data_IF_435850458398
#
_entry.id   IF_435850458398
#
_cell.length_a   1.000
_cell.length_b   1.000
_cell.length_c   1.000
_cell.angle_alpha   90.00
_cell.angle_beta   90.00
_cell.angle_gamma   90.00
#
_symmetry.space_group_name_H-M   'P 1'
#
loop_
_entity.id
_entity.type
_entity.pdbx_description
1 polymer ?
#
# COMPACT_ATOMS: atom_id res chain seq x y z
N UNK A 1 -2.52 9.77 -34.78
CA UNK A 1 -1.87 8.43 -34.70
C UNK A 1 -0.86 8.39 -33.60
N UNK A 2 -0.87 7.64 -32.58
CA UNK A 2 0.00 7.00 -31.61
C UNK A 2 1.79 7.18 -32.27
N UNK A 3 2.31 8.02 -31.54
CA UNK A 3 3.96 7.82 -32.09
C UNK A 3 4.66 6.34 -31.90
N UNK A 4 5.30 6.30 -33.13
CA UNK A 4 6.22 4.82 -33.04
C UNK A 4 7.21 4.74 -31.77
N UNK A 5 6.80 3.76 -30.77
CA UNK A 5 7.07 3.62 -28.95
C UNK A 5 8.83 2.95 -29.54
N UNK A 6 9.98 3.45 -29.29
CA UNK A 6 11.36 2.39 -28.92
C UNK A 6 10.75 1.62 -27.84
N UNK A 7 10.61 0.36 -29.11
CA UNK A 7 10.33 -1.27 -28.58
C UNK A 7 11.60 -2.22 -28.72
N UNK A 8 12.23 -3.00 -27.76
CA UNK A 8 13.77 -3.94 -27.12
C UNK A 8 12.74 -5.43 -27.35
N UNK A 9 12.84 -6.13 -28.17
CA UNK A 9 12.08 -7.77 -27.96
C UNK A 9 13.01 -8.53 -28.19
N UNK A 10 12.84 -9.59 -26.76
CA UNK A 10 13.67 -10.38 -26.02
C UNK A 10 12.64 -11.89 -26.23
N UNK A 11 13.46 -13.01 -26.56
CA UNK A 11 12.84 -14.74 -26.70
C UNK A 11 11.26 -14.28 -28.27
N UNK A 12 11.60 -13.85 -29.30
CA UNK A 12 10.71 -13.50 -30.00
C UNK A 12 9.80 -14.37 -31.04
N UNK A 13 10.33 -15.84 -30.58
CA UNK A 13 9.45 -16.88 -30.59
C UNK A 13 8.14 -17.60 -29.03
N UNK A 14 8.61 -16.67 -27.88
CA UNK A 14 7.89 -17.21 -26.91
C UNK A 14 6.54 -16.96 -27.25
N UNK A 15 6.04 -17.97 -26.57
CA UNK A 15 4.46 -18.60 -26.49
C UNK A 15 3.80 -17.37 -25.45
N UNK A 16 3.96 -16.80 -24.77
CA UNK A 16 3.02 -15.98 -23.75
C UNK A 16 4.13 -14.43 -24.27
N UNK A 17 2.89 -13.42 -24.65
CA UNK A 17 2.97 -12.12 -24.21
C UNK A 17 3.15 -11.30 -23.50
N UNK A 18 4.38 -10.36 -23.22
CA UNK A 18 4.73 -9.64 -22.17
C UNK A 18 5.03 -8.44 -22.54
N UNK A 19 4.93 -7.43 -22.18
CA UNK A 19 4.81 -5.85 -22.18
C UNK A 19 5.43 -5.01 -21.47
N UNK A 20 6.00 -4.70 -21.10
CA UNK A 20 6.98 -3.93 -20.66
C UNK A 20 6.82 -2.82 -20.69
N UNK A 21 5.85 -1.60 -20.18
CA UNK A 21 5.47 -0.32 -21.02
C UNK A 21 7.26 0.85 -19.93
N UNK A 22 7.87 0.49 -19.06
CA UNK A 22 9.16 0.14 -18.48
C UNK A 22 10.13 -0.07 -19.16
N UNK A 23 11.23 0.65 -19.01
CA UNK A 23 12.31 0.45 -19.50
C UNK A 23 12.68 -1.42 -18.39
N UNK A 24 13.49 -2.38 -18.13
CA UNK A 24 13.62 -2.88 -17.32
C UNK A 24 14.77 -2.79 -16.54
N UNK A 25 15.24 -2.62 -15.29
CA UNK A 25 16.63 -2.98 -14.63
C UNK A 25 17.07 -3.84 -14.89
N UNK A 26 18.34 -4.12 -14.95
CA UNK A 26 18.82 -5.24 -15.85
C UNK A 26 18.60 -6.14 -16.18
N UNK A 27 19.35 -7.80 -16.18
CA UNK A 27 18.29 -8.80 -16.41
C UNK A 27 17.81 -9.85 -15.82
N UNK A 28 17.71 -9.54 -14.79
CA UNK A 28 16.99 -10.87 -13.84
C UNK A 28 15.35 -11.70 -14.58
N UNK A 29 15.26 -10.41 -14.38
CA UNK A 29 13.29 -10.73 -15.22
C UNK A 29 13.19 -10.57 -16.13
N UNK A 30 14.19 -10.53 -17.17
CA UNK A 30 14.36 -10.84 -18.61
C UNK A 30 14.69 -12.32 -18.32
N UNK A 31 15.47 -12.70 -17.77
CA UNK A 31 15.58 -14.15 -17.91
C UNK A 31 15.07 -15.06 -17.79
N UNK A 32 13.92 -14.78 -16.07
CA UNK A 32 12.75 -15.21 -15.54
C UNK A 32 12.30 -15.69 -17.00
N UNK A 33 11.18 -15.10 -17.35
CA UNK A 33 10.25 -14.18 -18.35
C UNK A 33 10.38 -14.73 -19.50
N UNK A 34 11.96 -15.04 -20.20
CA UNK A 34 11.93 -16.23 -21.20
C UNK A 34 11.98 -17.51 -20.59
N UNK A 35 12.73 -17.84 -19.42
CA UNK A 35 12.69 -19.06 -18.75
C UNK A 35 11.39 -19.89 -18.99
N UNK A 36 10.20 -18.93 -18.67
CA UNK A 36 8.84 -19.23 -18.96
C UNK A 36 8.16 -19.10 -20.35
N UNK A 37 8.75 -19.24 -21.38
CA UNK A 37 8.43 -18.93 -22.74
C UNK A 37 7.70 -17.88 -23.18
N UNK A 38 8.17 -16.36 -21.94
CA UNK A 38 7.86 -15.15 -22.47
C UNK A 38 8.49 -14.51 -23.60
N UNK A 39 7.46 -14.24 -24.60
CA UNK A 39 8.38 -13.14 -25.60
C UNK A 39 8.11 -11.99 -25.10
N UNK A 40 9.06 -10.74 -24.44
CA UNK A 40 9.08 -9.82 -23.94
C UNK A 40 9.50 -8.56 -25.26
N UNK A 41 8.54 -7.54 -24.62
CA UNK A 41 8.72 -6.56 -25.71
C UNK A 41 8.59 -5.37 -24.78
N UNK A 42 9.68 -4.42 -24.49
CA UNK A 42 10.22 -3.85 -23.26
C UNK A 42 10.18 -2.21 -24.33
N UNK A 43 9.84 -1.53 -23.66
CA UNK A 43 9.54 -0.05 -23.82
C UNK A 43 11.49 0.66 -23.58
N UNK A 44 11.44 1.35 -24.34
CA UNK A 44 13.23 1.74 -24.02
C UNK A 44 13.07 3.35 -24.48
N UNK A 45 11.77 4.04 -24.04
CA UNK A 45 11.90 5.12 -24.55
C UNK A 45 12.12 5.75 -22.65
N UNK A 46 12.58 6.97 -22.15
CA UNK A 46 12.83 7.41 -21.47
C UNK A 46 11.78 8.14 -21.03
N UNK A 47 10.57 7.87 -20.93
CA UNK A 47 9.53 8.59 -20.37
C UNK A 47 9.05 8.19 -19.06
N UNK A 48 8.84 9.16 -17.85
CA UNK A 48 8.42 8.60 -16.79
C UNK A 48 6.87 8.05 -17.13
N UNK A 49 5.69 8.32 -18.01
CA UNK A 49 4.69 7.79 -17.90
C UNK A 49 4.66 7.74 -19.58
N UNK A 50 3.80 6.60 -20.44
CA UNK A 50 3.60 6.55 -21.51
C UNK A 50 2.47 6.86 -21.95
N UNK A 51 1.83 7.71 -22.75
CA UNK A 51 0.17 8.01 -22.96
C UNK A 51 -1.09 6.74 -22.63
N UNK A 52 -2.28 7.25 -22.58
CA UNK A 52 -2.66 6.08 -22.56
C UNK A 52 -3.02 5.03 -24.15
N UNK A 53 -3.04 6.53 -25.18
CA UNK A 53 -3.00 5.57 -26.79
C UNK A 53 -1.56 4.84 -26.78
N UNK A 54 -0.50 5.11 -26.17
CA UNK A 54 0.87 4.64 -26.67
C UNK A 54 0.52 3.45 -25.65
N UNK A 55 -0.10 3.53 -24.41
CA UNK A 55 -0.10 1.76 -23.75
C UNK A 55 -1.36 0.88 -24.42
N UNK A 56 -2.37 1.38 -24.60
CA UNK A 56 -2.96 0.57 -25.75
C UNK A 56 -2.36 0.21 -26.84
N UNK A 57 -1.94 1.34 -27.66
CA UNK A 57 -1.21 0.04 -28.72
C UNK A 57 -0.14 -0.49 -28.59
N UNK A 58 0.57 -0.66 -27.57
CA UNK A 58 1.66 -1.63 -27.16
C UNK A 58 1.01 -2.98 -26.85
N UNK A 59 -0.29 -2.96 -25.47
CA UNK A 59 -0.81 -3.62 -25.36
C UNK A 59 -1.64 -4.78 -25.81
N UNK A 60 -2.40 -3.69 -26.88
CA UNK A 60 -3.78 -4.32 -27.67
C UNK A 60 -5.32 -4.10 -27.01
N UNK A 61 -5.97 -4.67 -27.24
CA UNK A 61 -7.38 -4.50 -26.26
C UNK A 61 -7.21 -5.54 -25.62
N UNK A 62 -6.68 -6.48 -25.43
CA UNK A 62 -6.84 -7.43 -23.98
C UNK A 62 -5.21 -6.42 -23.13
N UNK A 63 -5.76 -6.19 -21.84
CA UNK A 63 -4.87 -6.50 -20.64
C UNK A 63 -5.32 -7.27 -19.12
N UNK A 64 -4.29 -8.01 -19.21
CA UNK A 64 -4.68 -8.23 -17.72
C UNK A 64 -3.74 -7.60 -16.56
N UNK A 65 -3.41 -6.87 -17.18
CA UNK A 65 -2.78 -5.53 -16.12
C UNK A 65 -3.45 -5.30 -15.20
N UNK A 66 -3.17 -5.47 -13.74
CA UNK A 66 -4.47 -4.94 -12.57
C UNK A 66 -4.76 -6.03 -11.71
N UNK A 67 -3.88 -7.18 -11.87
CA UNK A 67 -4.31 -8.64 -10.87
C UNK A 67 -3.65 -8.58 -9.54
N UNK A 68 -2.78 -7.24 -9.22
CA UNK A 68 -2.06 -6.62 -8.26
C UNK A 68 -3.48 -6.18 -6.97
N UNK A 69 -4.08 -5.57 -7.65
CA UNK A 69 -5.18 -4.66 -6.71
C UNK A 69 -5.66 -5.66 -5.38
N UNK A 70 -6.17 -6.92 -5.41
CA UNK A 70 -6.46 -7.23 -4.02
C UNK A 70 -5.77 -7.72 -3.33
N UNK A 71 -4.74 -8.53 -3.92
CA UNK A 71 -3.48 -9.36 -3.08
C UNK A 71 -3.07 -8.23 -2.31
N UNK A 72 -2.51 -6.57 -3.34
CA UNK A 72 -1.55 -5.66 -2.65
C UNK A 72 -2.36 -4.78 -1.27
N UNK A 73 -4.00 -5.08 -2.02
CA UNK A 73 -4.73 -4.15 -0.69
C UNK A 73 -4.99 -5.30 0.33
N UNK A 74 -4.93 -6.51 0.27
CA UNK A 74 -5.24 -7.54 1.16
C UNK A 74 -3.64 -7.78 2.05
N UNK A 75 -3.11 -7.38 1.51
CA UNK A 75 -1.36 -7.22 2.45
C UNK A 75 -1.49 -5.78 3.19
N UNK A 76 -1.88 -4.71 2.92
CA UNK A 76 -1.83 -3.26 3.16
C UNK A 76 -3.06 -3.83 4.62
N UNK A 77 -4.22 -3.99 4.07
CA UNK A 77 -5.16 -4.40 5.64
C UNK A 77 -4.77 -5.14 7.09
N UNK A 78 -3.69 -6.48 6.34
CA UNK A 78 -3.09 -7.53 7.08
C UNK A 78 -1.68 -6.68 8.08
N UNK A 79 -1.30 -5.53 7.49
CA UNK A 79 -0.23 -5.00 8.20
C UNK A 79 -0.74 -3.95 8.68
N UNK A 80 -2.04 -3.21 8.39
CA UNK A 80 -2.67 -2.46 9.26
C UNK A 80 -3.02 -3.48 10.33
N UNK A 81 -3.87 -4.29 10.48
CA UNK A 81 -4.40 -5.42 11.26
C UNK A 81 -3.04 -5.97 12.41
N UNK A 82 -1.75 -6.13 11.67
CA UNK A 82 -0.88 -6.68 12.54
C UNK A 82 0.03 -5.68 13.72
N UNK A 83 0.18 -4.63 12.96
CA UNK A 83 0.23 -3.16 13.89
C UNK A 83 -0.77 -2.78 15.02
N UNK A 84 -1.70 -2.91 14.48
CA UNK A 84 -2.96 -2.47 15.70
C UNK A 84 -2.76 -3.61 16.89
N UNK A 85 -3.06 -5.00 16.46
CA UNK A 85 -2.64 -5.95 17.56
C UNK A 85 -1.89 -6.23 17.86
N UNK A 86 -0.36 -5.63 17.47
CA UNK A 86 0.98 -6.05 17.96
C UNK A 86 1.05 -7.92 17.48
N UNK A 87 0.91 -8.36 16.73
CA UNK A 87 0.86 -9.60 16.50
C UNK A 87 2.05 -10.26 16.40
N UNK A 88 3.15 -9.31 15.54
CA UNK A 88 4.41 -9.83 15.53
C UNK A 88 4.98 -10.03 17.21
N UNK A 89 4.95 -8.70 17.44
CA UNK A 89 5.14 -8.93 18.90
C UNK A 89 5.14 -9.86 19.59
N UNK A 90 4.02 -10.39 19.98
CA UNK A 90 2.99 -11.66 20.15
C UNK A 90 3.54 -13.08 20.00
N UNK A 91 3.17 -13.19 18.53
CA UNK A 91 4.39 -14.18 18.10
C UNK A 91 5.82 -14.37 18.51
N UNK A 92 6.58 -13.31 18.21
CA UNK A 92 7.82 -13.11 18.77
C UNK A 92 8.16 -14.10 20.40
N UNK A 93 7.21 -13.23 21.50
CA UNK A 93 7.16 -13.44 22.55
C UNK A 93 6.77 -15.15 23.23
N UNK A 94 5.32 -15.48 22.02
CA UNK A 94 4.81 -16.49 22.54
C UNK A 94 6.12 -17.38 21.80
N UNK A 95 6.29 -17.71 20.79
CA UNK A 95 7.75 -18.72 20.17
C UNK A 95 9.04 -18.56 21.34
N UNK A 96 9.11 -17.54 22.04
CA UNK A 96 10.38 -17.33 22.72
C UNK A 96 9.60 -17.81 24.72
N UNK A 97 8.66 -18.74 24.26
CA UNK A 97 8.62 -19.56 25.77
C UNK A 97 8.33 -18.77 26.87
N UNK A 98 8.00 -17.17 26.31
CA UNK A 98 7.83 -16.55 27.66
C UNK A 98 6.32 -16.13 27.75
N UNK A 99 5.02 -16.56 27.50
CA UNK A 99 3.56 -16.80 27.80
C UNK A 99 3.39 -17.80 29.60
N UNK A 100 3.16 -17.11 30.10
CA UNK A 100 3.04 -17.71 31.32
C UNK A 100 1.63 -17.74 31.98
N UNK A 101 0.67 -17.62 30.93
CA UNK A 101 -0.79 -17.55 31.12
C UNK A 101 -1.42 -16.14 30.56
N UNK A 102 -2.45 -16.16 30.36
CA UNK A 102 -3.24 -14.64 30.21
C UNK A 102 -2.97 -13.67 31.24
N UNK A 103 -2.92 -12.57 31.11
CA UNK A 103 -2.73 -10.87 31.95
C UNK A 103 -3.44 -10.07 30.96
N UNK A 104 -4.27 -9.16 31.92
CA UNK A 104 -5.53 -8.29 31.16
C UNK A 104 -4.74 -7.08 30.17
N UNK A 105 -3.54 -6.83 31.01
CA UNK A 105 -2.36 -5.95 30.21
C UNK A 105 -1.32 -6.56 29.02
N UNK A 106 -1.26 -7.42 28.77
CA UNK A 106 -0.19 -8.69 28.10
C UNK A 106 -0.94 -8.18 26.38
N UNK A 107 0.20 -7.16 25.89
CA UNK A 107 0.14 -7.08 24.36
C UNK A 107 -1.08 -5.97 24.08
N UNK A 108 -2.12 -5.66 24.92
CA UNK A 108 -2.84 -4.79 24.39
C UNK A 108 -2.58 -3.64 23.26
N UNK A 109 -3.88 -3.75 22.34
CA UNK A 109 -3.72 -3.44 20.51
C UNK A 109 -4.94 -2.45 21.07
N UNK A 110 -4.72 -1.77 19.65
CA UNK A 110 -6.08 -0.77 19.08
C UNK A 110 -7.39 -1.44 18.52
N UNK A 111 -8.36 -1.24 19.55
CA UNK A 111 -9.62 -1.25 18.51
C UNK A 111 -9.75 -0.89 17.30
N UNK A 112 -9.70 -1.11 15.92
CA UNK A 112 -10.35 -0.33 14.87
C UNK A 112 -12.03 -0.06 14.50
N UNK A 113 -12.51 -0.37 15.01
CA UNK A 113 -14.35 -0.48 14.88
C UNK A 113 -14.24 0.90 15.53
N UNK A 114 -15.53 1.88 14.31
CA UNK A 114 -15.40 3.19 14.69
C UNK A 114 -14.17 4.03 14.86
N UNK A 115 -12.87 3.73 14.27
CA UNK A 115 -12.19 4.65 14.47
C UNK A 115 -11.91 4.99 12.66
N UNK A 116 -11.07 5.76 12.28
CA UNK A 116 -11.34 6.73 11.24
C UNK A 116 -9.79 6.26 10.06
N UNK A 117 -10.13 5.75 9.17
CA UNK A 117 -9.21 4.69 8.51
C UNK A 117 -8.62 6.08 7.43
N UNK A 118 -7.22 6.85 6.79
CA UNK A 118 -7.15 7.64 6.30
C UNK A 118 -6.38 6.52 4.82
N UNK A 119 -6.70 7.13 3.61
CA UNK A 119 -6.68 6.62 2.56
C UNK A 119 -5.76 7.61 2.07
N UNK A 120 -4.57 7.91 1.60
CA UNK A 120 -3.75 8.79 0.34
C UNK A 120 -3.10 8.14 -1.11
N UNK A 121 -4.11 8.35 -2.26
CA UNK A 121 -4.11 8.11 -3.25
C UNK A 121 -5.06 6.74 -3.51
N UNK A 122 -6.32 7.31 -3.68
CA UNK A 122 -7.57 6.57 -3.48
C UNK A 122 -8.05 5.94 -5.05
N UNK A 123 -6.90 5.51 -5.97
CA UNK A 123 -6.76 4.80 -6.86
C UNK A 123 -7.21 3.33 -6.75
N UNK A 124 -7.41 1.96 -7.82
CA UNK A 124 -7.85 0.70 -7.55
C UNK A 124 -7.22 0.11 -6.39
N UNK A 125 -5.83 0.41 -5.83
CA UNK A 125 -5.93 -0.41 -4.36
C UNK A 125 -5.91 0.48 -3.68
N UNK A 126 -5.93 1.50 -3.39
CA UNK A 126 -6.52 2.73 -2.15
C UNK A 126 -7.76 2.54 -2.06
N UNK A 127 -8.64 2.46 -3.35
CA UNK A 127 -10.33 1.97 -3.22
C UNK A 127 -10.31 0.62 -2.58
N UNK A 128 -9.71 -0.55 -2.81
CA UNK A 128 -9.85 -1.70 -2.49
C UNK A 128 -9.61 -1.68 -0.93
N UNK A 129 -8.39 -1.02 -0.31
CA UNK A 129 -7.83 -1.02 0.78
C UNK A 129 -9.01 -0.35 1.76
N UNK A 130 -9.99 0.81 1.47
CA UNK A 130 -10.60 1.27 1.99
C UNK A 130 -11.56 0.88 1.75
N UNK A 131 -12.43 0.24 0.98
CA UNK A 131 -13.59 -0.89 1.40
C UNK A 131 -13.00 -2.03 2.13
N UNK A 132 -12.03 -2.73 2.21
CA UNK A 132 -11.39 -3.43 3.13
C UNK A 132 -12.11 -3.10 4.82
N UNK A 133 -11.10 -2.17 5.07
CA UNK A 133 -11.41 -1.23 6.24
C UNK A 133 -12.80 -0.53 6.55
N UNK A 134 -13.44 -0.13 5.70
CA UNK A 134 -14.81 0.54 5.97
C UNK A 134 -15.90 -0.93 6.25
N UNK A 135 -15.72 -1.72 5.39
CA UNK A 135 -16.91 -3.02 5.44
C UNK A 135 -16.28 -3.97 6.84
N UNK A 136 -14.93 -4.08 6.85
CA UNK A 136 -14.87 -5.20 7.89
C UNK A 136 -14.64 -4.92 8.96
N UNK A 137 -14.41 -4.08 9.10
CA UNK A 137 -13.99 -3.17 10.11
C UNK A 137 -14.61 -1.95 10.79
N UNK A 138 -15.70 -1.05 10.42
CA UNK A 138 -16.78 -0.22 10.59
C UNK A 138 -16.28 1.02 10.47
N UNK A 139 -15.15 1.31 10.03
CA UNK A 139 -14.15 2.16 10.12
C UNK A 139 -14.81 3.50 9.42
N UNK A 140 -14.52 5.09 9.79
CA UNK A 140 -14.88 6.00 9.02
C UNK A 140 -14.07 5.76 7.82
N UNK A 141 -13.82 6.68 6.66
CA UNK A 141 -13.12 7.07 6.04
C UNK A 141 -12.83 8.32 5.36
N UNK A 142 -11.74 8.93 5.46
CA UNK A 142 -10.82 10.21 5.26
C UNK A 142 -10.00 9.49 4.50
N UNK A 143 -10.30 10.34 2.52
CA UNK A 143 -8.66 10.26 1.80
C UNK A 143 -8.87 11.30 1.07
N UNK A 144 -7.60 11.21 0.45
CA UNK A 144 -6.67 12.48 -0.30
C UNK A 144 -6.53 11.81 -1.67
N UNK A 145 -7.09 12.45 -2.61
CA UNK A 145 -6.59 11.92 -4.27
C UNK A 145 -7.07 13.30 -4.62
N UNK A 146 -5.95 13.50 -5.72
CA UNK A 146 -6.42 14.37 -7.14
C UNK A 146 -7.51 14.56 -7.67
N UNK A 147 -8.19 13.48 -7.99
CA UNK A 147 -9.00 12.94 -8.26
C UNK A 147 -10.28 12.21 -7.61
N UNK A 148 -11.90 12.86 -7.62
CA UNK A 148 -12.51 12.35 -7.35
C UNK A 148 -12.95 10.60 -7.27
N UNK A 149 -13.06 10.19 -5.98
CA UNK A 149 -13.11 8.59 -6.29
C UNK A 149 -14.81 8.31 -5.71
N UNK A 150 -15.39 8.69 -6.74
CA UNK A 150 -17.05 8.42 -6.85
C UNK A 150 -17.55 7.26 -6.54
N UNK A 151 -16.58 6.58 -7.07
CA UNK A 151 -17.06 4.99 -6.56
C UNK A 151 -17.09 4.44 -5.40
N UNK A 152 -16.08 4.87 -4.94
CA UNK A 152 -15.53 4.46 -3.19
C UNK A 152 -16.44 4.96 -2.64
N UNK A 153 -16.88 6.76 -2.51
CA UNK A 153 -17.49 7.57 -1.57
C UNK A 153 -19.12 6.69 -2.02
N UNK A 154 -19.63 6.65 -3.33
CA UNK A 154 -21.30 5.62 -3.29
C UNK A 154 -20.86 4.26 -2.24
N UNK A 155 -19.98 3.59 -2.52
CA UNK A 155 -19.62 2.58 -1.72
C UNK A 155 -20.31 2.59 -0.25
N UNK A 156 -19.31 4.16 0.59
CA UNK A 156 -19.10 3.83 1.69
C UNK A 156 -20.56 4.73 2.36
N UNK A 157 -21.12 5.64 1.52
CA UNK A 157 -22.31 5.63 1.33
C UNK A 157 -23.62 4.76 1.61
N UNK A 158 -23.64 3.86 0.71
CA UNK A 158 -24.87 2.81 0.58
C UNK A 158 -24.38 1.85 1.93
N UNK A 159 -22.78 1.42 2.17
CA UNK A 159 -22.88 0.75 3.32
C UNK A 159 -23.50 1.34 4.59
N UNK A 160 -22.96 2.51 4.67
CA UNK A 160 -23.58 3.30 5.77
C UNK A 160 -24.90 3.36 5.69
N UNK A 161 -25.65 3.54 5.11
CA UNK A 161 -26.95 3.70 4.53
C UNK A 161 -27.51 1.80 5.18
N UNK A 162 -27.11 1.08 4.62
CA UNK A 162 -27.08 -0.61 5.14
C UNK A 162 -26.77 -0.66 6.70
N UNK A 163 -26.24 -0.20 7.53
CA UNK A 163 -25.10 -0.45 8.68
C UNK A 163 -27.13 0.14 10.05
N UNK A 164 -27.17 1.50 9.17
CA UNK A 164 -28.62 2.48 9.55
C UNK A 164 -29.52 1.39 9.73
N UNK A 165 -29.88 0.92 8.42
CA UNK A 165 -31.13 -0.13 8.44
C UNK A 165 -31.16 -1.23 9.32
N UNK A 166 -30.05 -1.47 9.73
CA UNK A 166 -29.89 -2.73 10.66
C UNK A 166 -29.49 -2.49 12.18
N UNK A 167 -29.93 -0.96 12.42
CA UNK A 167 -30.20 -0.55 13.80
C UNK A 167 -28.57 -0.49 14.11
N UNK A 168 -27.52 -0.29 13.39
CA UNK A 168 -25.86 -0.05 13.62
C UNK A 168 -25.29 1.12 13.27
N UNK A 169 -24.65 1.24 14.02
CA UNK A 169 -23.76 3.13 13.93
C UNK A 169 -23.55 3.27 12.78
N UNK A 170 -24.01 4.08 11.96
CA UNK A 170 -23.14 4.41 10.57
C UNK A 170 -22.25 4.61 10.62
N UNK A 171 -21.12 4.58 9.39
CA UNK A 171 -20.04 4.96 8.62
C UNK A 171 -19.93 6.27 8.15
N UNK A 172 -19.04 6.75 7.47
CA UNK A 172 -19.02 7.78 6.95
C UNK A 172 -17.65 8.57 6.19
N UNK A 173 -17.57 8.95 4.75
CA UNK A 173 -16.67 9.08 4.43
C UNK A 173 -16.31 11.05 4.36
N UNK A 174 -14.95 11.31 3.72
CA UNK A 174 -14.78 12.75 3.74
C UNK A 174 -13.58 12.50 2.74
N UNK A 175 -13.77 13.51 1.84
CA UNK A 175 -12.48 14.09 0.92
C UNK A 175 -12.13 14.92 1.48
N UNK A 176 -10.64 14.54 1.77
CA UNK A 176 -10.05 15.94 2.27
C UNK A 176 -9.45 17.08 1.32
N UNK A 177 -9.03 17.99 1.59
CA UNK A 177 -8.49 19.39 1.00
C UNK A 177 -7.55 18.87 0.71
N UNK A 178 -6.29 18.79 1.67
CA UNK A 178 -4.96 18.25 1.58
C UNK A 178 -4.68 17.10 2.03
N UNK A 179 -3.67 16.12 1.84
CA UNK A 179 -3.06 14.75 2.29
C UNK A 179 -3.11 15.66 3.73
N UNK A 180 -2.56 16.54 4.39
CA UNK A 180 -2.24 17.20 5.75
C UNK A 180 -3.13 16.54 6.65
N UNK A 181 -4.76 16.97 6.31
CA UNK A 181 -6.01 16.81 6.55
C UNK A 181 -5.82 15.35 6.92
N UNK A 182 -5.78 14.37 6.05
CA UNK A 182 -5.76 12.71 6.58
C UNK A 182 -4.90 12.58 7.48
N UNK A 183 -3.36 13.33 7.43
CA UNK A 183 -2.65 12.72 8.30
C UNK A 183 -2.89 13.08 9.57
N UNK A 184 -3.76 13.89 9.62
CA UNK A 184 -4.38 14.69 11.28
C UNK A 184 -5.36 14.31 11.86
N UNK A 185 -6.06 13.75 11.12
CA UNK A 185 -7.36 12.73 11.75
C UNK A 185 -7.77 11.55 11.81
N UNK A 186 -6.59 10.85 10.73
CA UNK A 186 -6.57 9.25 10.64
C UNK A 186 -6.29 8.70 11.74
N UNK A 187 -6.74 7.38 11.96
CA UNK A 187 -6.16 6.55 13.21
C UNK A 187 -5.20 5.51 12.64
N UNK A 188 -5.41 5.29 11.35
CA UNK A 188 -5.07 4.02 10.48
C UNK A 188 -4.62 5.12 8.98
N UNK A 189 -3.54 5.04 8.28
CA UNK A 189 -3.34 5.93 7.17
C UNK A 189 -2.27 4.68 6.55
N UNK A 190 -3.16 4.63 5.16
CA UNK A 190 -2.49 3.89 3.92
C UNK A 190 -2.00 4.43 2.91
N UNK A 191 -0.28 4.56 2.29
CA UNK A 191 -0.10 5.65 1.47
C UNK A 191 -0.37 4.26 0.45
N UNK A 192 -1.13 5.10 -0.88
CA UNK A 192 -0.95 4.30 -2.16
C UNK A 192 -1.01 4.99 -3.08
N UNK A 193 -0.08 6.38 -2.94
CA UNK A 193 0.67 7.07 -4.20
C UNK A 193 1.31 6.26 -5.80
N UNK A 194 1.79 7.14 -6.95
CA UNK A 194 3.07 6.87 -7.35
C UNK A 194 3.71 7.84 -7.15
N UNK A 195 4.61 6.75 -6.79
CA UNK A 195 5.81 7.80 -7.14
C UNK A 195 6.46 8.51 -7.95
N UNK A 196 6.55 9.62 -7.39
CA UNK A 196 7.21 10.70 -8.29
C UNK A 196 7.97 11.85 -7.60
N UNK A 197 7.79 13.07 -8.30
CA UNK A 197 9.22 13.98 -7.66
C UNK A 197 8.10 14.56 -6.73
N UNK A 198 6.90 14.61 -6.57
CA UNK A 198 5.60 15.18 -6.01
C UNK A 198 5.73 14.70 -4.65
N UNK A 199 6.02 13.15 -4.76
CA UNK A 199 5.46 12.09 -3.69
C UNK A 199 6.38 11.58 -3.23
N UNK A 200 7.98 11.73 -3.75
CA UNK A 200 9.07 11.69 -3.19
C UNK A 200 9.22 12.29 -1.36
N UNK A 201 9.57 11.79 -0.45
CA UNK A 201 9.40 11.97 0.46
C UNK A 201 8.05 12.89 0.98
N UNK A 202 6.27 12.38 0.74
CA UNK A 202 5.48 12.93 0.84
C UNK A 202 5.32 12.87 2.53
N UNK A 203 5.94 11.51 3.00
CA UNK A 203 5.74 11.56 4.58
C UNK A 203 6.91 11.77 4.96
N UNK A 204 7.37 13.24 5.45
CA UNK A 204 8.78 13.37 6.21
C UNK A 204 8.54 13.62 7.52
N UNK A 205 9.64 14.26 8.24
CA UNK A 205 9.93 14.72 9.69
C UNK A 205 8.70 15.26 10.37
N UNK A 206 8.07 16.50 9.58
CA UNK A 206 7.21 17.30 9.99
C UNK A 206 5.97 16.43 9.88
N UNK A 207 5.55 15.68 9.01
CA UNK A 207 4.18 15.35 8.74
C UNK A 207 4.25 14.14 9.37
N UNK A 208 4.98 13.37 9.76
CA UNK A 208 5.05 12.48 10.74
C UNK A 208 4.43 13.17 12.20
N UNK A 209 5.18 14.22 12.22
CA UNK A 209 4.92 14.76 14.20
C UNK A 209 3.13 15.46 14.31
N UNK A 210 2.74 15.36 12.49
CA UNK A 210 1.27 16.00 12.86
C UNK A 210 0.37 14.71 13.19
N UNK A 211 0.60 13.70 12.87
CA UNK A 211 0.01 11.99 13.37
C UNK A 211 -0.64 12.18 14.58
N UNK A 212 -1.91 11.32 14.58
CA UNK A 212 -1.92 10.82 15.91
C UNK A 212 -1.28 10.09 16.70
N UNK A 213 -0.29 10.21 18.10
CA UNK A 213 0.32 9.48 18.69
C UNK A 213 0.31 8.04 18.81
N UNK A 214 -1.09 7.30 18.43
CA UNK A 214 -0.99 6.15 18.11
C UNK A 214 -1.53 5.18 16.81
N UNK A 215 -1.19 6.80 15.55
CA UNK A 215 -1.09 6.56 14.25
C UNK A 215 -0.71 5.13 13.71
N UNK A 216 -0.98 4.94 13.14
CA UNK A 216 -0.88 3.15 12.64
C UNK A 216 -0.31 4.14 11.24
N UNK A 217 0.77 4.00 10.29
CA UNK A 217 1.16 4.44 8.94
C UNK A 217 1.58 3.10 8.34
N UNK A 218 1.04 2.32 7.02
CA UNK A 218 1.25 1.74 6.52
C UNK A 218 1.47 1.95 4.73
N UNK A 219 2.52 1.51 4.50
CA UNK A 219 3.26 1.90 2.61
C UNK A 219 3.52 0.57 2.13
N UNK A 220 2.89 0.13 0.94
CA UNK A 220 3.10 -1.12 0.16
C UNK A 220 2.67 -0.19 -1.69
N UNK A 221 3.50 1.14 -1.15
CA UNK A 221 3.66 1.34 -2.80
C UNK A 221 5.21 1.64 -2.67
N UNK A 222 5.24 2.44 -2.50
CA UNK A 222 7.37 2.22 -2.58
C UNK A 222 7.82 3.16 -1.80
N UNK A 223 8.78 2.45 -1.25
CA UNK A 223 9.62 3.03 -0.23
C UNK A 223 10.19 4.70 0.41
N UNK A 224 10.69 5.27 -1.30
CA UNK A 224 10.54 6.78 -1.09
C UNK A 224 9.90 7.62 -1.18
N UNK A 225 8.37 7.21 -0.76
CA UNK A 225 7.07 8.07 -0.31
C UNK A 225 7.13 8.23 0.95
N UNK A 226 7.78 7.87 1.60
CA UNK A 226 8.26 8.30 3.24
C UNK A 226 9.92 8.05 3.62
N UNK A 227 10.23 9.50 3.95
CA UNK A 227 11.53 9.48 4.36
C UNK A 227 12.11 8.83 5.81
N UNK A 228 12.46 7.02 5.85
CA UNK A 228 12.43 5.81 6.18
C UNK A 228 13.12 6.42 7.56
N UNK A 229 14.34 7.31 7.29
CA UNK A 229 15.26 7.97 8.42
C UNK A 229 14.25 8.43 9.83
N UNK A 230 13.80 9.85 8.65
CA UNK A 230 12.29 9.82 9.72
C UNK A 230 11.36 8.87 10.45
N UNK A 231 11.03 8.57 10.06
CA UNK A 231 10.24 7.37 10.68
C UNK A 231 11.14 6.45 11.73
N UNK A 232 12.39 5.90 11.63
CA UNK A 232 13.00 4.89 12.09
C UNK A 232 13.45 6.28 13.65
N UNK A 233 13.83 7.41 13.26
CA UNK A 233 13.58 8.61 14.35
C UNK A 233 11.98 8.64 15.19
N UNK A 234 11.00 8.66 14.51
CA UNK A 234 9.35 8.70 15.11
C UNK A 234 9.14 7.50 16.19
N UNK A 235 9.17 6.58 15.55
CA UNK A 235 9.01 5.18 15.66
C UNK A 235 9.69 5.12 17.46
N UNK A 236 11.09 5.24 17.87
CA UNK A 236 11.72 5.67 19.04
C UNK A 236 11.49 6.40 19.40
N UNK A 237 10.91 7.79 19.18
CA UNK A 237 10.19 8.97 19.85
C UNK A 237 9.03 8.63 20.63
N UNK A 238 7.99 7.73 19.78
CA UNK A 238 6.58 7.40 20.35
C UNK A 238 6.35 5.89 19.87
N UNK A 239 6.76 5.17 21.04
CA UNK A 239 6.40 3.99 21.27
C UNK A 239 4.99 3.18 21.18
N UNK A 240 4.06 3.95 21.19
CA UNK A 240 2.68 3.85 20.94
C UNK A 240 1.82 4.33 19.31
N UNK A 241 2.94 4.79 18.80
CA UNK A 241 2.33 5.07 16.85
C UNK A 241 3.65 3.67 16.19
N UNK A 242 2.93 3.37 15.21
CA UNK A 242 2.91 2.11 14.50
C UNK A 242 3.21 2.24 12.87
N UNK A 243 4.12 1.05 12.47
CA UNK A 243 4.52 1.03 10.81
C UNK A 243 4.29 0.25 10.83
N UNK A 244 3.89 -0.10 9.64
CA UNK A 244 3.78 -1.57 8.65
C UNK A 244 4.23 -1.36 7.56
N UNK A 245 5.09 -2.11 6.81
CA UNK A 245 6.24 -1.48 5.77
C UNK A 245 6.07 -3.02 4.73
N UNK A 246 5.78 -2.41 3.74
CA UNK A 246 6.29 -3.67 2.47
C UNK A 246 7.59 -3.15 1.74
N UNK A 247 7.77 -1.68 2.03
CA UNK A 247 8.45 -1.30 0.75
C UNK A 247 9.57 -0.43 1.43
N UNK A 248 10.56 -0.29 0.64
CA UNK A 248 11.95 0.42 1.69
C UNK A 248 12.41 1.22 0.68
N UNK A 249 13.03 2.30 1.26
CA UNK A 249 14.08 3.53 0.61
C UNK A 249 15.21 2.80 -0.35
N UNK A 250 15.96 2.15 0.12
CA UNK A 250 17.04 1.77 -0.57
C UNK A 250 16.90 0.01 -0.75
N UNK A 251 16.05 -0.15 -0.84
CA UNK A 251 15.56 -1.89 -1.46
C UNK A 251 16.58 -2.69 -2.16
N UNK A 252 17.25 -3.48 -1.31
CA UNK A 252 16.56 -4.32 -0.66
C UNK A 252 17.21 -4.17 0.67
N UNK A 253 17.44 -3.33 1.13
CA UNK A 253 18.12 -2.53 2.24
C UNK A 253 16.96 -1.76 3.08
N UNK A 254 16.95 -1.91 4.13
CA UNK A 254 15.92 -0.75 5.27
C UNK A 254 17.04 0.10 5.78
N UNK A 255 16.89 1.02 6.45
CA UNK A 255 17.57 1.98 6.64
C UNK A 255 17.94 1.95 8.67
N UNK A 256 19.33 2.00 8.93
CA UNK A 256 20.01 1.41 10.25
C UNK A 256 18.88 2.16 11.19
N UNK A 257 18.54 0.64 11.87
CA UNK A 257 17.80 0.73 13.57
C UNK A 257 16.13 0.41 13.03
N UNK A 258 15.61 0.29 12.04
CA UNK A 258 14.48 0.04 11.62
C UNK A 258 13.86 -1.20 12.03
N UNK A 259 15.17 -2.16 11.82
CA UNK A 259 15.11 -3.70 12.69
C UNK A 259 15.40 -4.11 14.05
N UNK A 260 15.33 -2.76 14.84
CA UNK A 260 15.17 -2.84 15.80
C UNK A 260 13.56 -2.17 16.79
N UNK A 261 12.71 -1.96 15.87
CA UNK A 261 11.66 -1.51 16.19
C UNK A 261 10.56 -2.11 16.61
N UNK A 262 10.12 -2.65 17.99
CA UNK A 262 9.13 -3.41 17.79
C UNK A 262 7.73 -3.24 17.35
N UNK A 263 7.68 -1.66 17.31
CA UNK A 263 6.35 -1.03 16.73
C UNK A 263 6.33 -1.04 15.40
N UNK A 264 7.12 -1.61 14.53
CA UNK A 264 7.31 -1.90 13.39
C UNK A 264 7.03 -3.03 12.60
N UNK A 265 6.36 -3.72 11.94
CA UNK A 265 5.58 -4.75 10.75
C UNK A 265 6.79 -4.65 9.66
N UNK A 266 7.21 -5.55 9.40
CA UNK A 266 8.25 -5.16 8.25
C UNK A 266 8.25 -6.33 7.86
N UNK A 267 7.85 -6.64 6.13
CA UNK A 267 8.09 -7.85 4.94
C UNK A 267 8.37 -7.12 3.79
N UNK A 268 8.85 -8.58 3.10
CA UNK A 268 10.04 -7.87 2.10
C UNK A 268 9.31 -7.94 0.89
N UNK A 269 9.00 -7.40 0.68
CA UNK A 269 7.84 -6.65 -0.86
C UNK A 269 6.90 -7.29 -1.35
N UNK A 270 6.42 -7.91 -0.64
CA UNK A 270 5.63 -9.37 -1.08
C UNK A 270 4.10 -8.75 -1.13
N UNK A 271 3.83 -7.44 -1.51
CA UNK A 271 2.15 -7.16 -1.74
C UNK A 271 1.85 -7.50 -2.77
N UNK A 272 2.42 -8.19 -3.87
CA UNK A 272 1.92 -9.12 -5.03
C UNK A 272 1.64 -10.33 -5.27
N UNK A 273 3.10 -11.34 -3.50
CA UNK A 273 3.16 -12.31 -3.49
C UNK A 273 1.70 -13.62 -2.97
N UNK A 274 0.60 -13.37 -3.76
CA UNK A 274 -0.54 -14.64 -4.14
C UNK A 274 -0.10 -15.72 -4.95
N UNK A 275 -0.68 -16.98 -4.65
CA UNK A 275 -1.12 -17.61 -5.81
C UNK A 275 -1.86 -17.50 -6.61
N UNK A 276 -3.00 -16.57 -6.29
CA UNK A 276 -3.66 -15.85 -7.52
C UNK A 276 -3.05 -15.33 -8.45
N UNK A 277 -1.96 -13.92 -8.14
CA UNK A 277 -1.25 -13.38 -9.03
C UNK A 277 0.09 -13.81 -9.88
N UNK A 278 0.39 -14.51 -9.10
CA UNK A 278 1.97 -15.07 -9.69
C UNK A 278 1.55 -16.93 -9.81
#
# INVERSE_FOLDING_TARGET
MAKPVSIEVWNPSGKYRVVSTKSMPGTRWINLLIEQDCRLEICTEKKTILSVEDIVALIGDKCDGGVLTETTAELAASLSLAAARRIVEADEFMRAGLYDGWLPHLFVGNLLKGQTVGVIGAGRIGSAYARMMVEGFKMNLIYYDLYQATRLEKFVTAYGEFLKANGEKPVYWKRASTMDEVLREADVISLHPILDKTTYHLVNKERLAMMKKEAILVNCSRGPVIDEVAVVEHLKQNPMFRVGLDVFEDEPYMKPGLADMKNAVIVPHIASASKWTR
#
